data_IF_537405787987
#
_entry.id   IF_537405787987
#
_cell.length_a   1.000
_cell.length_b   1.000
_cell.length_c   1.000
_cell.angle_alpha   90.00
_cell.angle_beta   90.00
_cell.angle_gamma   90.00
#
_symmetry.space_group_name_H-M   'P 1'
#
loop_
_entity.id
_entity.type
_entity.pdbx_description
1 polymer ?
#
# COMPACT_ATOMS: atom_id res chain seq x y z
N UNK A 1 3.88 -7.82 6.79
CA UNK A 1 2.95 -6.54 6.84
C UNK A 1 3.78 -5.23 6.84
N UNK A 2 3.37 -4.23 6.41
CA UNK A 2 3.80 -2.98 6.33
C UNK A 2 3.63 -2.19 7.91
N UNK A 3 2.70 -2.59 8.98
CA UNK A 3 2.54 -2.08 10.33
C UNK A 3 3.64 -1.75 11.35
N UNK A 4 3.47 -0.95 11.91
CA UNK A 4 4.31 -0.52 12.92
C UNK A 4 4.14 -0.80 14.36
N UNK A 5 4.52 -0.97 15.30
CA UNK A 5 4.12 -1.38 16.61
C UNK A 5 3.33 0.03 17.00
N UNK A 6 3.98 1.29 16.90
CA UNK A 6 2.63 2.49 17.55
C UNK A 6 1.37 2.78 16.71
N UNK A 7 1.42 1.91 15.51
CA UNK A 7 0.29 1.98 15.08
C UNK A 7 -1.24 1.79 15.18
N UNK A 8 -2.55 2.86 15.46
CA UNK A 8 -3.75 2.82 15.60
C UNK A 8 -4.51 2.94 14.39
N UNK A 9 -5.76 3.01 14.24
CA UNK A 9 -6.26 3.06 13.15
C UNK A 9 -6.76 5.10 12.86
N UNK A 10 -6.39 5.09 11.80
CA UNK A 10 -6.49 6.71 11.52
C UNK A 10 -8.02 6.84 11.11
N UNK A 11 -8.99 5.83 11.27
CA UNK A 11 -10.88 5.96 11.06
C UNK A 11 -11.12 5.41 12.61
N UNK A 12 -11.90 5.99 12.85
CA UNK A 12 -13.12 5.74 14.45
C UNK A 12 -13.57 4.62 13.56
N UNK A 13 -13.52 2.86 14.39
CA UNK A 13 -14.04 2.16 14.11
C UNK A 13 -15.59 1.91 14.18
N UNK A 14 -16.60 3.02 14.39
CA UNK A 14 -17.91 2.82 14.01
C UNK A 14 -18.34 3.35 12.65
N UNK A 15 -17.56 3.84 11.85
CA UNK A 15 -17.54 4.06 10.46
C UNK A 15 -16.65 2.93 9.71
N UNK A 16 -15.64 2.77 9.98
CA UNK A 16 -14.94 1.24 9.85
C UNK A 16 -14.79 0.57 9.78
N UNK A 17 -15.94 -0.42 10.91
CA UNK A 17 -16.35 -1.65 11.11
C UNK A 17 -17.11 -2.21 9.90
N UNK A 18 -17.31 -3.77 9.26
CA UNK A 18 -18.48 -3.99 8.58
C UNK A 18 -19.86 -4.01 9.30
N UNK A 19 -20.59 -3.59 8.30
CA UNK A 19 -22.35 -3.21 8.71
C UNK A 19 -22.75 -4.54 9.11
N UNK A 20 -22.43 -5.98 8.65
CA UNK A 20 -23.06 -6.99 8.93
C UNK A 20 -22.31 -7.66 10.68
N UNK A 21 -20.77 -6.66 10.87
CA UNK A 21 -20.19 -7.04 12.23
C UNK A 21 -19.82 -6.15 12.62
N UNK A 22 -20.04 -5.85 14.41
CA UNK A 22 -19.14 -4.69 14.63
C UNK A 22 -17.81 -5.29 15.83
N UNK A 23 -17.49 -3.82 16.47
CA UNK A 23 -16.36 -4.27 17.44
C UNK A 23 -16.69 -4.32 18.50
N UNK A 24 -16.78 -5.01 19.57
CA UNK A 24 -16.75 -5.22 20.74
C UNK A 24 -17.20 -3.92 21.46
N UNK A 25 -18.22 -3.61 22.53
CA UNK A 25 -18.27 -2.65 23.31
C UNK A 25 -17.00 -2.88 24.24
N UNK A 26 -16.59 -0.85 24.46
CA UNK A 26 -15.27 -0.52 25.07
C UNK A 26 -14.06 -0.69 24.36
N UNK A 27 -14.47 -1.10 22.84
CA UNK A 27 -13.23 -0.58 22.04
C UNK A 27 -13.12 0.51 22.15
N UNK A 28 -11.73 1.04 21.44
CA UNK A 28 -10.92 2.58 22.25
C UNK A 28 -11.66 2.65 20.38
N UNK A 29 -12.11 4.45 20.72
CA UNK A 29 -12.73 4.85 19.52
C UNK A 29 -11.51 4.68 18.05
N UNK A 30 -10.02 4.81 17.79
CA UNK A 30 -8.91 4.25 17.59
C UNK A 30 -8.83 3.36 17.29
N UNK A 31 -9.03 1.47 17.11
CA UNK A 31 -8.23 0.74 17.85
C UNK A 31 -6.81 0.80 17.24
N UNK A 32 -6.35 0.10 18.03
CA UNK A 32 -5.04 -0.79 17.55
C UNK A 32 -5.28 -1.89 16.97
N UNK A 33 -3.92 -2.10 16.10
CA UNK A 33 -3.69 -2.91 15.10
C UNK A 33 -3.81 -4.41 15.66
N UNK A 34 -3.86 -4.55 17.05
CA UNK A 34 -3.68 -6.01 17.53
C UNK A 34 -5.54 -6.29 17.63
N UNK A 35 -6.44 -5.49 18.31
CA UNK A 35 -7.80 -5.02 18.48
C UNK A 35 -8.10 -5.26 17.04
N UNK A 36 -7.80 -4.80 15.59
CA UNK A 36 -8.35 -4.69 14.65
C UNK A 36 -7.93 -6.46 14.30
N UNK A 37 -6.75 -6.65 14.37
CA UNK A 37 -6.57 -8.07 13.74
C UNK A 37 -7.10 -9.74 14.67
N UNK A 38 -8.13 -8.90 16.22
CA UNK A 38 -8.74 -9.73 16.57
C UNK A 38 -10.54 -9.80 16.21
N UNK A 39 -10.57 -8.72 15.75
CA UNK A 39 -11.43 -8.08 14.96
C UNK A 39 -12.00 -9.20 13.61
N UNK A 40 -11.11 -9.25 12.98
CA UNK A 40 -11.04 -9.65 12.00
C UNK A 40 -11.05 -11.17 12.10
N UNK A 41 -10.41 -12.16 13.01
CA UNK A 41 -10.41 -13.23 13.71
C UNK A 41 -12.12 -13.47 14.13
N UNK A 42 -12.32 -12.58 14.90
CA UNK A 42 -14.00 -12.68 15.23
C UNK A 42 -14.45 -12.58 14.05
N UNK A 43 -14.56 -11.95 13.38
CA UNK A 43 -15.47 -12.53 11.65
C UNK A 43 -15.51 -13.24 10.81
N UNK A 44 -14.29 -13.73 10.53
CA UNK A 44 -13.74 -14.86 9.93
C UNK A 44 -14.84 -16.03 10.73
N UNK A 45 -14.60 -16.16 12.33
CA UNK A 45 -15.19 -16.91 12.99
C UNK A 45 -17.04 -17.48 13.09
N UNK A 46 -16.96 -16.16 13.08
CA UNK A 46 -18.73 -15.72 13.31
C UNK A 46 -19.29 -16.43 11.83
N UNK A 47 -18.62 -15.97 10.88
CA UNK A 47 -19.36 -16.58 9.28
C UNK A 47 -18.52 -17.44 8.45
N UNK A 48 -17.42 -18.71 9.84
CA UNK A 48 -17.75 -19.42 8.93
C UNK A 48 -16.70 -19.81 8.03
N UNK A 49 -15.94 -18.72 7.45
CA UNK A 49 -15.00 -18.44 6.65
C UNK A 49 -13.81 -19.43 6.41
N UNK A 50 -13.20 -19.64 7.47
CA UNK A 50 -11.96 -20.14 7.71
C UNK A 50 -11.68 -21.83 6.59
N UNK A 51 -13.10 -22.55 6.60
CA UNK A 51 -12.65 -23.93 5.84
C UNK A 51 -13.14 -23.34 3.94
N UNK A 52 -12.94 -22.50 3.98
CA UNK A 52 -13.14 -21.42 2.31
C UNK A 52 -11.72 -20.90 1.83
N UNK A 53 -10.70 -20.74 3.04
CA UNK A 53 -9.44 -20.09 3.16
C UNK A 53 -8.27 -21.27 2.53
N UNK A 54 -7.58 -21.62 1.62
CA UNK A 54 -6.33 -21.75 1.91
C UNK A 54 -4.92 -21.35 1.69
N UNK A 55 -4.75 -21.24 3.51
CA UNK A 55 -3.78 -20.18 3.81
C UNK A 55 -2.34 -21.17 3.13
N UNK A 56 -1.06 -19.99 3.31
CA UNK A 56 0.36 -20.40 3.23
C UNK A 56 0.12 -20.47 1.44
N UNK A 57 -0.86 -20.00 0.68
CA UNK A 57 -0.65 -20.25 -0.64
C UNK A 57 -0.66 -18.96 -1.62
N UNK A 58 0.58 -19.10 -2.12
CA UNK A 58 0.67 -17.75 -3.21
C UNK A 58 0.36 -18.13 -4.25
N UNK A 59 -0.72 -17.42 -5.10
CA UNK A 59 -1.01 -17.37 -6.50
C UNK A 59 0.10 -16.80 -7.17
N UNK A 60 0.67 -17.84 -8.18
CA UNK A 60 1.86 -17.97 -9.08
C UNK A 60 1.55 -17.07 -10.07
N UNK A 61 0.59 -17.60 -10.65
CA UNK A 61 -0.17 -17.62 -12.06
C UNK A 61 -1.83 -17.58 -12.11
N UNK A 62 -2.38 -16.85 -12.92
CA UNK A 62 -3.79 -16.64 -12.54
C UNK A 62 -3.95 -16.06 -14.45
N UNK A 63 -4.18 -17.36 -14.95
CA UNK A 63 -3.98 -17.10 -16.52
C UNK A 63 -5.95 -17.70 -16.93
N UNK A 64 -5.72 -16.90 -18.57
CA UNK A 64 -7.44 -17.57 -19.25
C UNK A 64 -6.94 -18.47 -20.19
N UNK A 65 -7.51 -19.98 -20.04
CA UNK A 65 -7.18 -21.18 -20.89
C UNK A 65 -9.20 -21.82 -20.78
N UNK A 66 -9.25 -22.41 -22.00
CA UNK A 66 -10.51 -22.39 -22.17
C UNK A 66 -11.68 -22.26 -21.75
N UNK A 67 -11.71 -20.77 -22.08
CA UNK A 67 -12.87 -20.03 -21.08
C UNK A 67 -12.92 -20.18 -19.51
N UNK A 68 -11.70 -20.66 -18.82
CA UNK A 68 -11.66 -20.68 -17.86
C UNK A 68 -10.66 -20.07 -16.92
N UNK A 69 -10.05 -19.80 -15.66
CA UNK A 69 -9.10 -19.56 -15.28
C UNK A 69 -8.16 -20.53 -14.54
N UNK A 70 -7.18 -21.04 -15.02
CA UNK A 70 -6.04 -21.88 -14.28
C UNK A 70 -5.47 -21.10 -13.20
N UNK A 71 -5.83 -21.31 -12.51
CA UNK A 71 -4.47 -20.52 -10.97
C UNK A 71 -3.85 -21.67 -10.08
N UNK A 72 -2.45 -21.19 -11.10
CA UNK A 72 -1.00 -21.84 -10.37
C UNK A 72 -0.46 -21.09 -8.76
N UNK A 73 -0.49 -22.19 -8.57
CA UNK A 73 -0.11 -21.75 -6.48
C UNK A 73 1.92 -22.08 -6.49
N UNK A 74 2.13 -21.19 -6.25
CA UNK A 74 3.86 -21.33 -5.12
C UNK A 74 3.49 -22.45 -4.39
N UNK A 75 4.18 -23.05 -4.08
CA UNK A 75 4.13 -24.29 -2.68
C UNK A 75 5.20 -23.77 -2.09
N UNK A 76 4.75 -24.15 -0.73
CA UNK A 76 5.20 -23.93 0.48
C UNK A 76 6.65 -24.88 0.52
N UNK A 77 6.40 -25.96 -0.23
CA UNK A 77 7.38 -27.34 -0.28
C UNK A 77 7.14 -27.95 -1.88
N UNK A 78 7.90 -28.27 -2.65
CA UNK A 78 7.79 -29.22 -3.60
C UNK A 78 7.16 -29.87 -4.19
N UNK A 79 6.04 -30.37 -3.06
CA UNK A 79 4.63 -31.65 -3.01
C UNK A 79 3.35 -30.57 -3.62
N UNK A 80 3.55 -29.22 -3.40
CA UNK A 80 2.50 -28.47 -3.62
C UNK A 80 2.60 -27.07 -4.49
N UNK A 81 4.01 -26.75 -4.81
CA UNK A 81 4.26 -26.16 -5.71
C UNK A 81 4.07 -26.31 -7.37
N UNK A 82 3.50 -25.36 -7.89
CA UNK A 82 2.76 -25.64 -9.45
C UNK A 82 1.41 -26.15 -9.25
N UNK A 83 1.07 -26.31 -8.30
CA UNK A 83 -0.66 -26.83 -7.80
C UNK A 83 -1.59 -25.82 -8.63
N UNK A 84 -2.31 -26.74 -9.51
CA UNK A 84 -3.18 -26.06 -10.61
C UNK A 84 -5.14 -25.95 -9.93
N UNK A 85 -5.74 -25.50 -10.13
CA UNK A 85 -6.97 -25.42 -9.90
C UNK A 85 -8.02 -24.26 -11.05
N UNK A 86 -9.01 -25.08 -11.76
CA UNK A 86 -9.93 -24.29 -12.47
C UNK A 86 -10.51 -23.05 -11.80
N UNK A 87 -11.22 -22.19 -12.28
CA UNK A 87 -12.18 -21.07 -11.74
C UNK A 87 -13.25 -20.34 -12.90
N UNK A 88 -14.62 -20.60 -12.62
CA UNK A 88 -15.26 -19.57 -13.65
C UNK A 88 -15.37 -17.95 -13.26
N UNK A 89 -14.93 -18.00 -12.48
CA UNK A 89 -14.44 -16.55 -11.85
C UNK A 89 -13.34 -16.13 -10.99
N UNK A 90 -12.65 -15.18 -11.26
CA UNK A 90 -11.49 -14.53 -10.48
C UNK A 90 -11.67 -13.38 -9.93
N UNK A 91 -11.66 -13.24 -8.19
CA UNK A 91 -11.87 -11.79 -7.84
C UNK A 91 -11.01 -11.75 -7.27
N UNK A 92 -10.12 -10.48 -7.17
CA UNK A 92 -8.90 -10.39 -6.85
C UNK A 92 -9.16 -8.90 -5.79
N UNK A 93 -8.36 -9.52 -4.69
CA UNK A 93 -8.33 -8.78 -3.05
C UNK A 93 -6.80 -9.09 -2.93
N UNK A 94 -5.98 -8.95 -3.10
CA UNK A 94 -4.46 -8.90 -2.99
C UNK A 94 -3.89 -7.65 -2.14
N UNK A 95 -4.99 -6.76 -2.20
CA UNK A 95 -4.79 -5.10 -1.97
C UNK A 95 -3.60 -4.70 -2.31
N UNK A 96 -3.24 -3.10 -2.33
CA UNK A 96 -2.22 -2.23 -2.61
C UNK A 96 -1.32 -1.47 -2.10
N UNK A 97 -1.16 -2.00 -0.88
CA UNK A 97 -0.11 -1.59 -0.04
C UNK A 97 1.59 -2.95 0.03
N UNK A 98 1.62 -3.23 -0.67
CA UNK A 98 3.07 -3.91 -0.90
C UNK A 98 3.92 -3.65 -1.38
N UNK A 99 4.32 -3.99 -2.52
CA UNK A 99 5.00 -2.82 -3.35
C UNK A 99 5.65 -1.47 -2.91
N UNK A 100 6.62 -1.15 -2.50
CA UNK A 100 6.78 0.25 -2.25
C UNK A 100 7.28 0.98 -3.20
N UNK A 101 6.89 2.34 -3.48
CA UNK A 101 7.12 3.39 -4.53
C UNK A 101 8.12 4.13 -4.14
N UNK A 102 9.13 4.23 -4.50
CA UNK A 102 10.35 5.28 -4.71
C UNK A 102 10.37 6.16 -5.50
N UNK A 103 10.42 7.37 -5.06
CA UNK A 103 10.51 8.51 -5.51
C UNK A 103 11.74 8.84 -6.71
N UNK A 104 11.30 9.26 -7.91
CA UNK A 104 12.06 9.71 -9.05
C UNK A 104 12.67 10.96 -8.76
N UNK A 105 13.82 10.91 -8.13
CA UNK A 105 14.74 11.98 -7.75
C UNK A 105 16.20 11.75 -7.75
N UNK A 106 16.94 12.78 -8.16
CA UNK A 106 18.46 12.34 -8.11
C UNK A 106 18.77 12.28 -6.66
N UNK A 107 19.79 11.24 -6.84
CA UNK A 107 20.68 10.42 -5.67
C UNK A 107 20.08 9.39 -4.62
N UNK A 108 18.75 9.54 -5.02
CA UNK A 108 18.02 8.67 -3.96
C UNK A 108 18.56 7.66 -3.84
N UNK A 109 18.60 6.22 -4.50
CA UNK A 109 19.34 5.35 -4.81
C UNK A 109 20.86 5.39 -4.14
N UNK A 110 22.00 6.38 -3.96
CA UNK A 110 23.25 6.28 -3.58
C UNK A 110 22.39 6.65 -1.58
N UNK A 111 21.40 7.20 -1.25
CA UNK A 111 21.35 7.02 -0.41
C UNK A 111 20.68 5.36 0.55
N UNK A 112 20.09 4.81 -0.79
CA UNK A 112 19.30 3.46 -0.34
C UNK A 112 20.34 2.68 -0.14
N UNK A 113 21.37 2.59 -1.06
CA UNK A 113 22.57 1.69 -1.16
C UNK A 113 23.20 2.14 0.06
N UNK A 114 23.36 3.06 0.49
CA UNK A 114 24.27 3.72 1.76
C UNK A 114 23.86 3.15 3.13
N UNK A 115 22.80 3.03 3.04
CA UNK A 115 21.39 1.93 4.27
C UNK A 115 21.35 3.76 4.91
N UNK A 116 21.25 4.58 4.47
CA UNK A 116 20.56 5.92 5.07
C UNK A 116 18.92 6.47 4.76
N UNK A 117 18.87 5.52 3.67
CA UNK A 117 17.54 5.63 3.58
C UNK A 117 16.17 4.30 3.93
N UNK A 118 15.17 4.57 4.22
CA UNK A 118 14.67 3.78 4.08
C UNK A 118 12.87 3.60 3.12
N UNK A 119 12.08 3.10 2.96
CA UNK A 119 10.96 3.15 2.76
C UNK A 119 10.15 2.76 3.92
N UNK A 120 8.84 3.70 3.99
CA UNK A 120 7.89 3.45 5.25
C UNK A 120 7.66 2.09 5.85
N UNK A 121 7.44 1.35 4.47
CA UNK A 121 6.91 -0.46 5.07
C UNK A 121 7.79 -0.99 5.79
N UNK A 122 9.07 -0.81 5.78
CA UNK A 122 10.00 -1.03 6.76
C UNK A 122 10.33 -0.25 7.95
N UNK A 123 9.80 0.39 8.40
CA UNK A 123 9.40 1.30 9.48
C UNK A 123 8.78 0.15 10.39
N UNK A 124 9.14 0.20 11.68
CA UNK A 124 8.58 -0.83 12.91
C UNK A 124 7.98 0.10 14.05
N UNK A 125 9.62 0.81 14.69
CA UNK A 125 9.37 1.72 15.72
C UNK A 125 10.82 2.74 15.53
N UNK A 126 10.73 3.86 16.61
CA UNK A 126 11.56 4.55 16.16
C UNK A 126 12.96 5.05 16.32
N UNK A 127 13.43 3.45 16.52
CA UNK A 127 14.73 3.49 16.75
C UNK A 127 15.85 3.89 16.06
N UNK A 128 16.99 3.41 16.56
CA UNK A 128 18.48 4.17 15.81
C UNK A 128 18.57 4.42 14.40
N UNK A 129 17.52 5.76 14.61
CA UNK A 129 17.37 6.44 13.66
C UNK A 129 18.43 7.57 13.49
N UNK A 130 18.90 7.81 14.27
CA UNK A 130 19.89 9.42 15.08
C UNK A 130 19.35 10.02 15.40
N UNK A 131 19.51 11.59 15.32
CA UNK A 131 18.90 12.86 15.43
C UNK A 131 18.55 13.84 15.09
N UNK A 132 18.82 13.98 13.70
CA UNK A 132 18.19 14.98 12.41
C UNK A 132 17.64 14.01 11.44
N UNK A 133 16.19 13.86 11.22
CA UNK A 133 15.74 12.72 10.19
C UNK A 133 14.73 14.02 9.26
N UNK A 134 14.92 12.88 8.38
CA UNK A 134 14.07 13.55 6.77
C UNK A 134 12.66 12.13 6.80
N UNK A 135 11.76 12.96 6.54
CA UNK A 135 10.61 12.50 6.28
C UNK A 135 9.82 12.87 4.80
N UNK A 136 9.97 12.00 3.69
CA UNK A 136 9.45 12.16 2.19
C UNK A 136 8.06 11.92 2.29
N UNK A 137 7.29 12.62 2.02
CA UNK A 137 5.77 12.25 1.88
C UNK A 137 4.10 12.55 2.91
N UNK A 138 3.51 13.59 2.25
CA UNK A 138 2.67 14.34 2.78
C UNK A 138 1.22 13.11 3.25
N UNK A 139 1.20 12.12 2.89
CA UNK A 139 0.68 11.05 3.76
C UNK A 139 -0.20 10.78 4.76
N UNK A 140 -0.92 9.90 5.02
CA UNK A 140 -1.10 9.52 6.40
C UNK A 140 0.69 8.47 7.33
N UNK A 141 1.18 7.88 6.46
CA UNK A 141 2.27 7.13 6.87
C UNK A 141 3.49 8.45 7.12
N UNK A 142 3.73 9.36 6.30
CA UNK A 142 4.24 10.56 6.93
C UNK A 142 4.46 11.39 7.63
N UNK A 143 3.07 11.51 8.37
CA UNK A 143 2.42 12.63 9.09
C UNK A 143 2.70 11.80 10.39
N UNK A 144 2.19 10.24 11.10
CA UNK A 144 2.24 8.80 11.43
C UNK A 144 3.49 8.91 12.07
N UNK A 145 4.41 8.76 11.06
CA UNK A 145 5.80 8.42 11.27
C UNK A 145 6.31 9.47 11.60
N UNK A 146 6.61 10.74 11.27
CA UNK A 146 6.84 12.35 11.97
C UNK A 146 6.69 12.07 13.10
N UNK A 147 5.44 11.79 13.49
CA UNK A 147 4.81 12.20 14.75
C UNK A 147 5.29 11.16 15.99
N UNK A 148 5.48 9.86 15.19
CA UNK A 148 5.94 9.01 15.95
C UNK A 148 7.55 8.87 16.82
N UNK A 149 8.62 9.50 15.61
CA UNK A 149 9.60 9.89 16.12
C UNK A 149 9.93 11.37 16.83
N UNK A 150 9.15 12.27 16.86
CA UNK A 150 8.89 13.22 17.43
C UNK A 150 9.82 13.57 18.75
N UNK A 151 9.96 12.06 19.64
CA UNK A 151 10.02 12.22 21.32
C UNK A 151 12.00 11.12 21.22
N UNK A 152 11.98 11.23 20.13
CA UNK A 152 13.76 10.47 19.77
C UNK A 152 14.10 11.23 18.36
N UNK A 153 13.86 12.18 18.27
CA UNK A 153 15.20 13.16 17.09
C UNK A 153 14.78 14.71 17.56
N UNK A 154 15.71 15.52 17.66
CA UNK A 154 16.18 16.26 17.84
C UNK A 154 15.83 17.52 16.73
N UNK A 155 15.49 17.02 15.38
CA UNK A 155 14.70 17.81 14.54
C UNK A 155 14.26 16.58 13.15
N UNK A 156 13.00 17.49 12.95
CA UNK A 156 12.20 16.18 11.91
C UNK A 156 12.45 17.18 10.80
N UNK A 157 12.97 16.71 9.45
CA UNK A 157 12.35 17.53 8.31
C UNK A 157 11.38 16.82 7.29
N UNK A 158 10.30 17.25 7.26
CA UNK A 158 8.92 16.82 6.83
C UNK A 158 8.81 17.31 5.49
N UNK A 159 8.96 17.00 4.52
CA UNK A 159 9.16 17.10 2.76
C UNK A 159 7.81 16.07 2.19
N UNK A 160 7.18 17.32 2.00
CA UNK A 160 6.19 16.88 1.07
C UNK A 160 5.81 18.09 -0.12
N UNK A 161 5.12 17.92 -1.26
CA UNK A 161 4.64 18.93 -2.56
C UNK A 161 3.81 19.93 -1.85
N UNK A 162 3.05 19.38 -0.34
CA UNK A 162 1.95 20.17 0.21
C UNK A 162 2.66 20.13 1.58
N UNK A 163 3.31 20.44 2.20
CA UNK A 163 3.82 20.22 3.91
C UNK A 163 3.02 20.23 4.80
N UNK A 164 2.35 19.19 5.49
CA UNK A 164 1.56 19.37 6.97
C UNK A 164 1.93 20.45 7.64
N UNK A 165 0.99 20.74 7.99
CA UNK A 165 1.25 22.00 9.44
C UNK A 165 1.71 21.11 10.90
N UNK A 166 2.60 21.34 11.50
CA UNK A 166 2.99 20.64 12.84
C UNK A 166 2.99 21.57 13.76
N UNK A 167 2.37 20.80 14.90
CA UNK A 167 2.44 21.65 16.37
C UNK A 167 3.48 21.51 17.19
N UNK A 168 4.19 20.29 16.64
CA UNK A 168 5.79 20.42 17.30
C UNK A 168 6.62 21.37 17.06
N UNK A 169 7.68 21.80 17.89
CA UNK A 169 8.52 22.70 17.48
C UNK A 169 9.45 22.47 16.67
N UNK A 170 9.99 20.81 17.07
CA UNK A 170 10.92 20.08 16.35
C UNK A 170 10.47 19.68 15.20
N UNK A 171 9.53 19.79 14.76
CA UNK A 171 9.08 19.19 12.85
C UNK A 171 8.88 20.36 12.43
N UNK A 172 9.89 20.02 11.19
CA UNK A 172 9.55 21.40 10.05
C UNK A 172 9.17 20.96 8.61
N UNK A 173 8.44 22.10 8.35
CA UNK A 173 7.70 21.46 6.92
C UNK A 173 8.81 21.78 6.01
N UNK A 174 9.26 21.57 4.77
CA UNK A 174 10.21 21.49 3.86
C UNK A 174 8.92 20.79 2.23
N UNK A 175 9.58 21.98 1.59
CA UNK A 175 8.74 21.70 -0.25
C UNK A 175 9.83 20.21 -0.42
N UNK A 176 9.03 19.66 -1.48
CA UNK A 176 9.95 18.58 -1.94
C UNK A 176 11.00 18.98 -1.98
N UNK A 177 11.74 17.06 -1.52
CA UNK A 177 12.97 16.95 -2.12
C UNK A 177 13.06 17.13 -3.72
N UNK A 178 14.48 18.00 -4.65
CA UNK A 178 14.76 17.92 -5.44
C UNK A 178 15.90 17.49 -5.84
N UNK A 179 17.30 17.14 -4.93
CA UNK A 179 18.22 15.99 -4.68
C UNK A 179 18.64 15.68 -3.30
N UNK A 180 18.70 13.91 -3.82
CA UNK A 180 19.44 13.86 -2.32
C UNK A 180 21.01 13.81 -3.10
N UNK A 181 22.15 14.98 -1.75
CA UNK A 181 22.91 15.08 -2.65
C UNK A 181 23.86 13.80 -1.38
N UNK A 182 25.14 13.96 -1.29
CA UNK A 182 26.12 13.16 -0.64
C UNK A 182 25.16 12.58 0.86
N UNK A 183 25.72 11.07 0.76
CA UNK A 183 25.37 9.79 1.96
C UNK A 183 26.03 10.80 2.77
N UNK A 184 27.08 10.42 3.13
CA UNK A 184 28.20 10.51 4.02
C UNK A 184 27.92 11.68 4.41
N UNK A 185 27.97 13.15 4.04
CA UNK A 185 27.36 14.13 4.85
C UNK A 185 26.17 14.73 5.15
N UNK A 186 24.88 13.95 4.56
CA UNK A 186 23.61 13.66 4.56
C UNK A 186 23.19 15.04 4.57
N UNK A 187 23.75 15.49 2.89
CA UNK A 187 23.01 16.59 2.42
C UNK A 187 21.76 16.40 1.11
N UNK A 188 20.97 17.12 1.18
CA UNK A 188 19.75 17.35 0.80
C UNK A 188 18.69 18.28 0.20
N UNK A 189 19.11 18.65 -0.82
CA UNK A 189 18.28 20.10 -1.26
C UNK A 189 17.07 20.09 -1.59
N UNK A 190 16.14 21.16 -1.40
CA UNK A 190 14.62 21.31 -1.57
C UNK A 190 14.42 21.86 -2.78
N UNK A 191 13.21 21.95 -3.30
CA UNK A 191 12.76 22.61 -4.33
C UNK A 191 12.73 24.26 -4.10
N UNK A 192 12.49 24.84 -2.86
CA UNK A 192 12.46 25.95 -2.75
C UNK A 192 14.11 26.59 -2.79
N UNK A 193 15.38 25.61 -3.14
CA UNK A 193 16.87 26.11 -3.32
C UNK A 193 17.56 25.63 -2.13
N UNK A 194 16.59 25.32 -0.88
CA UNK A 194 17.10 25.44 0.75
C UNK A 194 18.18 23.98 0.57
N UNK A 195 19.18 24.15 0.84
CA UNK A 195 20.22 22.85 1.48
C UNK A 195 20.16 22.82 2.93
N UNK A 196 20.06 21.32 3.03
CA UNK A 196 20.06 21.07 4.54
C UNK A 196 21.23 19.92 4.91
N UNK A 197 21.75 19.82 5.74
CA UNK A 197 23.85 18.39 5.52
C UNK A 197 22.88 18.17 7.03
N UNK A 198 23.75 17.28 7.73
CA UNK A 198 24.21 16.33 8.92
C UNK A 198 22.48 15.80 9.10
N UNK A 199 21.67 15.14 7.94
CA UNK A 199 20.17 14.40 8.26
C UNK A 199 21.03 13.19 8.06
N UNK A 200 20.80 12.92 9.38
CA UNK A 200 21.18 11.06 9.95
C UNK A 200 20.73 10.41 9.00
N UNK A 201 19.18 10.10 8.79
CA UNK A 201 18.58 9.21 8.19
C UNK A 201 17.22 9.65 7.67
N UNK A 202 16.73 8.73 6.53
CA UNK A 202 15.49 9.22 5.66
C UNK A 202 14.77 8.10 5.91
N UNK A 203 12.99 8.66 6.16
CA UNK A 203 12.13 7.65 5.56
C UNK A 203 11.74 8.08 4.39
N UNK A 204 11.09 7.24 3.38
CA UNK A 204 10.43 7.17 1.99
C UNK A 204 8.92 6.63 2.32
N UNK A 205 8.10 8.30 2.75
CA UNK A 205 6.40 7.74 2.95
C UNK A 205 5.97 8.05 2.00
N UNK A 206 6.30 7.34 1.02
CA UNK A 206 6.11 7.56 -0.73
C UNK A 206 4.74 7.04 -0.75
N UNK A 207 4.36 6.11 -0.80
CA UNK A 207 2.78 4.88 -0.87
C UNK A 207 3.76 3.98 -1.96
N UNK A 208 2.70 3.44 -2.43
CA UNK A 208 2.54 2.15 -3.02
C UNK A 208 2.15 2.34 -4.11
N UNK A 209 2.78 0.97 -5.27
CA UNK A 209 2.36 0.64 -6.44
C UNK A 209 1.52 -0.61 -6.14
N UNK A 210 0.40 -0.02 -7.68
CA UNK A 210 -0.41 -1.54 -7.47
C UNK A 210 0.29 -2.49 -7.67
N UNK A 211 0.19 -3.53 -7.67
CA UNK A 211 0.79 -4.40 -8.22
C UNK A 211 0.33 -6.49 -8.12
N UNK A 212 0.24 -6.40 -9.66
CA UNK A 212 -0.50 -7.93 -9.78
C UNK A 212 0.13 -8.87 -10.31
N UNK A 213 1.38 -9.29 -9.61
CA UNK A 213 2.28 -10.01 -10.55
C UNK A 213 1.71 -11.04 -10.82
N UNK A 214 0.76 -11.86 -10.39
CA UNK A 214 -0.10 -13.02 -11.03
C UNK A 214 -0.67 -13.08 -12.03
N UNK A 215 -1.13 -11.91 -12.48
CA UNK A 215 -1.40 -11.99 -13.59
C UNK A 215 -0.43 -11.66 -14.49
N UNK A 216 -0.94 -12.25 -16.05
CA UNK A 216 -0.07 -12.09 -17.13
C UNK A 216 -0.33 -11.00 -17.83
N UNK A 217 1.02 -10.49 -18.65
CA UNK A 217 0.69 -9.57 -19.49
C UNK A 217 -0.90 -9.62 -20.68
N UNK A 218 -1.21 -10.37 -21.49
CA UNK A 218 -2.41 -10.86 -22.05
C UNK A 218 -3.42 -10.29 -21.18
N UNK A 219 -3.19 -10.34 -20.23
CA UNK A 219 -4.50 -10.07 -18.91
C UNK A 219 -4.33 -8.94 -18.40
N UNK A 220 -3.42 -8.58 -17.78
CA UNK A 220 -3.04 -6.95 -17.40
C UNK A 220 -2.09 -6.15 -17.87
N UNK A 221 -2.27 -5.24 -18.71
CA UNK A 221 -1.02 -4.49 -19.47
C UNK A 221 -0.12 -3.61 -18.46
N UNK A 222 0.74 -3.22 -18.04
CA UNK A 222 1.82 -2.38 -17.20
C UNK A 222 1.93 -0.89 -17.91
N UNK A 223 0.89 -0.22 -18.60
CA UNK A 223 1.36 0.51 -19.22
C UNK A 223 0.62 1.69 -19.11
N UNK A 224 0.52 3.20 -19.36
CA UNK A 224 -0.54 3.93 -19.72
C UNK A 224 -1.88 3.29 -21.05
N UNK A 225 -2.86 3.33 -20.44
CA UNK A 225 -3.79 3.27 -21.61
C UNK A 225 -3.92 4.48 -22.28
N UNK A 226 -4.36 4.03 -23.70
CA UNK A 226 -4.82 5.09 -25.02
C UNK A 226 -5.79 5.81 -24.51
N UNK A 227 -5.81 6.69 -25.33
CA UNK A 227 -7.01 7.86 -24.64
C UNK A 227 -8.36 7.00 -25.13
N UNK A 228 -9.26 7.92 -24.41
CA UNK A 228 -10.54 7.60 -24.43
C UNK A 228 -10.90 8.86 -24.76
N UNK A 229 -12.17 8.82 -25.46
CA UNK A 229 -12.87 7.38 -26.10
C UNK A 229 -12.19 7.48 -27.35
N UNK A 230 -12.75 5.95 -28.36
CA UNK A 230 -13.21 4.47 -27.33
C UNK A 230 -12.75 4.24 -26.28
N UNK A 231 -13.47 3.68 -25.16
CA UNK A 231 -12.74 2.69 -24.26
C UNK A 231 -11.42 1.40 -25.32
N UNK A 232 -10.82 1.24 -24.20
CA UNK A 232 -9.63 -0.01 -24.94
C UNK A 232 -10.69 -1.10 -24.58
N UNK A 233 -9.74 -1.62 -25.60
CA UNK A 233 -10.07 -3.34 -25.35
C UNK A 233 -9.20 -4.10 -24.30
N UNK A 234 -7.97 -3.50 -24.26
CA UNK A 234 -7.54 -4.29 -22.84
C UNK A 234 -7.32 -3.79 -21.50
N UNK A 235 -7.01 -4.73 -20.33
CA UNK A 235 -7.23 -3.95 -18.80
C UNK A 235 -5.64 -3.29 -18.87
N UNK A 236 -5.58 -2.09 -18.20
CA UNK A 236 -4.31 -1.58 -17.69
C UNK A 236 -3.86 -0.93 -16.68
N UNK A 237 -2.80 -1.64 -16.15
CA UNK A 237 -2.26 0.00 -14.53
C UNK A 237 -1.44 -0.18 -14.68
N UNK A 238 -1.78 1.49 -14.50
CA UNK A 238 -1.10 2.45 -14.18
C UNK A 238 0.08 3.10 -13.23
N UNK A 239 0.03 1.42 -12.31
CA UNK A 239 0.81 1.66 -11.16
C UNK A 239 -0.08 2.03 -10.31
N UNK A 240 -0.98 3.35 -10.38
CA UNK A 240 -2.00 4.08 -9.55
C UNK A 240 -3.59 3.41 -9.65
N UNK A 241 -3.73 2.73 -10.72
CA UNK A 241 -4.93 2.56 -11.00
C UNK A 241 -5.13 1.75 -11.98
N UNK A 242 -6.17 0.69 -11.42
CA UNK A 242 -6.72 -0.08 -13.16
C UNK A 242 -7.89 0.26 -14.16
N UNK A 243 -7.29 0.11 -15.53
CA UNK A 243 -8.65 1.00 -16.14
C UNK A 243 -8.59 0.09 -17.54
N UNK A 244 -10.00 -0.29 -18.43
CA UNK A 244 -11.04 0.36 -17.46
C UNK A 244 -11.98 -0.43 -16.87
N UNK A 245 -12.08 -0.10 -15.54
CA UNK A 245 -13.08 -0.87 -14.89
C UNK A 245 -14.51 0.31 -14.49
N UNK A 246 -15.90 -0.65 -14.86
CA UNK A 246 -17.06 -0.38 -13.79
C UNK A 246 -17.03 -0.26 -12.14
N UNK A 247 -17.23 0.75 -11.92
CA UNK A 247 -16.80 1.17 -10.47
C UNK A 247 -16.08 0.54 -9.95
N UNK A 248 -14.87 0.78 -10.41
CA UNK A 248 -13.49 0.25 -9.91
C UNK A 248 -13.78 -1.70 -9.55
N UNK A 249 -15.00 -2.17 -9.99
CA UNK A 249 -14.88 -3.62 -9.86
C UNK A 249 -14.84 -4.32 -11.00
N UNK A 250 -15.89 -4.06 -11.63
CA UNK A 250 -15.84 -4.48 -12.88
C UNK A 250 -14.82 -4.13 -14.49
N UNK A 251 -14.16 -5.21 -15.13
CA UNK A 251 -13.53 -5.26 -16.61
C UNK A 251 -14.35 -4.33 -17.33
N UNK A 252 -14.45 -3.45 -17.80
CA UNK A 252 -15.34 -2.95 -18.82
C UNK A 252 -15.17 -3.74 -20.10
N UNK A 253 -14.74 -4.82 -20.41
CA UNK A 253 -14.27 -5.31 -21.56
C UNK A 253 -14.98 -6.77 -22.23
N UNK A 254 -14.94 -7.02 -23.63
CA UNK A 254 -15.75 -8.27 -24.07
C UNK A 254 -14.71 -9.05 -23.54
N UNK A 255 -13.57 -8.91 -23.56
CA UNK A 255 -12.69 -10.61 -23.33
C UNK A 255 -12.49 -10.64 -21.91
N UNK A 256 -12.97 -10.11 -20.89
CA UNK A 256 -13.42 -10.04 -19.39
C UNK A 256 -14.50 -10.06 -19.18
N UNK A 257 -16.05 -10.85 -19.78
CA UNK A 257 -17.46 -10.20 -19.04
C UNK A 257 -17.10 -10.14 -17.59
N UNK A 258 -17.94 -9.53 -17.04
CA UNK A 258 -18.66 -9.21 -15.85
C UNK A 258 -18.61 -10.46 -14.72
N UNK A 259 -18.97 -11.84 -15.76
CA UNK A 259 -18.88 -13.12 -14.77
C UNK A 259 -17.64 -13.59 -14.77
N UNK A 260 -16.19 -12.56 -15.61
CA UNK A 260 -15.28 -13.88 -15.18
C UNK A 260 -14.52 -12.93 -14.44
N UNK A 261 -13.97 -11.99 -14.33
CA UNK A 261 -13.22 -11.19 -13.35
C UNK A 261 -13.68 -9.90 -12.79
N UNK A 262 -13.02 -9.84 -11.47
CA UNK A 262 -13.45 -8.75 -10.47
C UNK A 262 -12.55 -8.32 -9.98
N UNK A 263 -12.19 -7.06 -9.56
CA UNK A 263 -11.75 -6.70 -8.69
C UNK A 263 -11.87 -6.30 -7.06
N UNK A 264 -11.72 -5.98 -6.29
CA UNK A 264 -11.75 -5.83 -4.60
C UNK A 264 -11.30 -5.13 -4.10
N UNK A 265 -11.29 -3.78 -3.16
CA UNK A 265 -10.44 -3.51 -2.37
C UNK A 265 -9.28 -2.32 -3.08
N UNK A 266 -9.90 -2.00 -4.70
CA UNK A 266 -9.09 -0.81 -4.84
C UNK A 266 -9.03 0.87 -4.32
N UNK A 267 -10.69 1.20 -4.59
CA UNK A 267 -10.06 2.40 -3.71
C UNK A 267 -9.50 2.79 -2.67
N UNK A 268 -8.95 4.00 -3.21
CA UNK A 268 -8.32 4.94 -2.33
C UNK A 268 -8.89 6.15 -1.66
N UNK A 269 -8.26 6.91 -0.45
CA UNK A 269 -8.87 7.88 0.34
C UNK A 269 -10.37 6.98 0.75
N UNK A 270 -10.68 6.11 1.09
CA UNK A 270 -12.35 5.74 1.38
C UNK A 270 -12.14 5.13 2.84
N UNK A 271 -13.12 4.91 3.48
CA UNK A 271 -13.34 3.77 4.21
C UNK A 271 -13.65 2.71 4.06
N UNK A 272 -12.47 1.42 4.16
CA UNK A 272 -12.07 0.86 2.97
C UNK A 272 -13.11 -0.80 3.62
N UNK A 273 -13.20 -0.64 5.07
CA UNK A 273 -14.44 -2.11 4.84
C UNK A 273 -15.73 -1.72 4.88
N UNK A 274 -16.34 -1.25 4.83
CA UNK A 274 -17.57 -1.10 4.49
C UNK A 274 -17.77 -0.96 2.98
N UNK A 275 -16.74 0.05 2.51
CA UNK A 275 -16.69 -0.17 0.54
C UNK A 275 -16.46 -1.31 -0.09
N UNK A 276 -15.52 -2.05 0.87
CA UNK A 276 -15.56 -3.76 -0.22
C UNK A 276 -16.15 -4.14 0.48
N UNK A 277 -17.32 -4.39 1.35
CA UNK A 277 -18.36 -5.05 1.66
C UNK A 277 -19.76 -4.65 0.60
N UNK A 278 -19.76 -3.49 0.03
CA UNK A 278 -20.52 -2.80 -0.82
C UNK A 278 -20.35 -2.96 -2.19
N UNK A 279 -18.44 -3.61 -2.40
CA UNK A 279 -18.17 -4.02 -3.28
C UNK A 279 -18.63 -5.76 -3.83
N UNK A 280 -18.37 -6.26 -2.57
CA UNK A 280 -19.25 -7.73 -2.95
C UNK A 280 -20.02 -8.08 -2.93
#
# INVERSE_FOLDING_TARGET
>A
TPLYDAVFTNIPHPIMAYTSWKFPPETPLFPTHEQVHEYFKSYAKHFNLTPHIRFNSRVKLAERVDDRWRITLEGVDEQTDGDQFPADLLVVANGHYRKPRYPNVPGVQAWLDAGKAKHSTWYRRPSDLGRKLLIVGGGPSGTDISDDLRDHADTILHSATEPPKHRFSNIHARPRVAEFGDPETGTVRFADGTVESGIDYTILATGYQFWLPFLPEDVLKVAEPPKAPPLPDDLYNTTYNLFPLARNVWPFQLNYPPHTLAFIGLARHVITWPVMEAEA
#
